data_IF_479102626631
#
_entry.id   IF_479102626631
#
_cell.length_a   1.000
_cell.length_b   1.000
_cell.length_c   1.000
_cell.angle_alpha   90.00
_cell.angle_beta   90.00
_cell.angle_gamma   90.00
#
_symmetry.space_group_name_H-M   'P 1'
#
loop_
_entity.id
_entity.type
_entity.pdbx_description
1 polymer ?
#
# COMPACT_ATOMS: atom_id res chain seq x y z
N UNK A 1 1.90 4.54 16.34
CA UNK A 1 0.65 4.01 16.61
C UNK A 1 -0.57 5.02 16.55
N UNK A 2 -0.48 6.11 17.24
CA UNK A 2 -1.29 7.83 17.28
C UNK A 2 -1.28 7.57 15.29
N UNK A 3 -0.21 7.82 14.93
CA UNK A 3 -0.24 8.42 13.60
C UNK A 3 -1.07 7.75 12.74
N UNK A 4 -1.16 6.47 12.46
CA UNK A 4 -1.49 5.24 11.26
C UNK A 4 -3.10 5.55 11.46
N UNK A 5 -3.91 5.43 12.72
CA UNK A 5 -5.14 5.85 12.52
C UNK A 5 -5.60 7.18 12.34
N UNK A 6 -4.86 8.07 12.19
CA UNK A 6 -5.05 9.54 11.34
C UNK A 6 -5.09 9.21 9.96
N UNK A 7 -3.71 8.92 9.48
CA UNK A 7 -4.18 8.61 7.77
C UNK A 7 -5.07 7.41 7.59
N UNK A 8 -5.72 7.06 8.16
CA UNK A 8 -6.63 5.80 7.87
C UNK A 8 -8.00 6.70 7.66
N UNK A 9 -8.11 7.30 9.02
CA UNK A 9 -9.14 8.35 9.15
C UNK A 9 -9.06 9.43 7.56
N UNK A 10 -8.04 9.88 7.82
CA UNK A 10 -8.46 11.00 6.25
C UNK A 10 -8.74 10.27 5.18
N UNK A 11 -8.14 9.04 4.74
CA UNK A 11 -7.77 8.69 3.63
C UNK A 11 -9.77 7.68 3.57
N UNK A 12 -10.10 7.25 4.27
CA UNK A 12 -11.45 6.95 4.19
C UNK A 12 -12.05 8.33 3.98
N UNK A 13 -12.25 9.27 4.38
CA UNK A 13 -12.85 10.40 4.12
C UNK A 13 -12.73 10.91 2.52
N UNK A 14 -11.38 11.25 2.09
CA UNK A 14 -11.14 11.35 0.55
C UNK A 14 -12.21 10.59 -0.06
N UNK A 15 -11.60 8.79 0.14
CA UNK A 15 -12.44 7.84 -0.65
C UNK A 15 -13.91 7.98 -0.20
N UNK A 16 -14.45 8.31 0.63
CA UNK A 16 -15.98 8.51 0.67
C UNK A 16 -16.54 9.46 -0.56
N UNK A 17 -15.52 10.90 -0.24
CA UNK A 17 -16.26 11.95 -1.02
C UNK A 17 -15.68 11.59 -2.67
N UNK A 18 -14.77 10.71 -3.18
CA UNK A 18 -14.57 10.28 -4.54
C UNK A 18 -15.37 9.15 -4.37
N UNK A 19 -15.99 8.44 -3.96
CA UNK A 19 -16.93 7.18 -4.04
C UNK A 19 -17.96 8.22 -4.63
N UNK A 20 -19.05 8.98 -3.90
CA UNK A 20 -20.09 10.39 -4.00
C UNK A 20 -20.03 11.01 -5.33
N UNK A 21 -18.66 11.67 -5.83
CA UNK A 21 -18.39 12.14 -6.92
C UNK A 21 -17.91 10.71 -7.79
N UNK A 22 -18.02 10.06 -7.74
CA UNK A 22 -17.48 8.96 -8.89
C UNK A 22 -16.07 9.32 -9.24
N UNK A 23 -15.13 9.76 -9.07
CA UNK A 23 -13.94 9.85 -9.05
C UNK A 23 -12.78 9.87 -7.98
N UNK A 24 -13.20 8.52 -7.62
CA UNK A 24 -12.17 7.98 -6.73
C UNK A 24 -11.21 7.70 -7.72
N UNK A 25 -11.00 6.65 -8.66
CA UNK A 25 -9.36 6.86 -9.65
C UNK A 25 -9.07 7.90 -9.70
N UNK A 26 -9.42 8.87 -10.32
CA UNK A 26 -8.90 10.05 -10.31
C UNK A 26 -7.73 10.83 -9.27
N UNK A 27 -8.71 10.53 -8.25
CA UNK A 27 -7.82 11.39 -7.09
C UNK A 27 -7.00 10.35 -6.30
N UNK A 28 -7.23 9.19 -6.83
CA UNK A 28 -5.78 7.98 -6.22
C UNK A 28 -4.58 8.14 -7.54
N UNK A 29 -4.86 8.68 -8.59
CA UNK A 29 -3.92 9.18 -9.64
C UNK A 29 -2.66 10.35 -8.83
N UNK A 30 -3.94 11.48 -8.55
CA UNK A 30 -3.53 12.79 -7.66
C UNK A 30 -2.84 12.63 -6.56
N UNK A 31 -3.55 12.05 -5.66
CA UNK A 31 -2.43 11.65 -4.65
C UNK A 31 -1.11 10.63 -5.28
N UNK A 32 -1.38 9.76 -5.77
CA UNK A 32 -0.01 8.78 -5.83
C UNK A 32 1.18 9.95 -6.69
N UNK A 33 0.64 10.89 -7.93
CA UNK A 33 1.67 11.90 -7.99
C UNK A 33 2.10 12.88 -7.32
N UNK A 34 1.10 13.57 -6.08
CA UNK A 34 1.79 13.96 -5.02
C UNK A 34 2.75 13.55 -3.64
N UNK A 35 2.25 12.61 -3.57
CA UNK A 35 2.87 11.72 -2.57
C UNK A 35 4.66 11.35 -3.23
N UNK A 36 4.05 10.56 -4.43
CA UNK A 36 5.85 10.35 -5.04
C UNK A 36 6.68 11.40 -5.35
N UNK A 37 6.30 12.74 -5.32
CA UNK A 37 7.11 13.93 -5.81
C UNK A 37 7.49 14.25 -4.09
N UNK A 38 6.98 14.20 -3.49
CA UNK A 38 7.03 14.59 -2.30
C UNK A 38 8.23 13.60 -1.53
N UNK A 39 7.98 12.37 -1.82
CA UNK A 39 8.92 11.36 -1.50
C UNK A 39 9.82 11.08 -2.18
N UNK A 40 10.08 11.75 -3.39
CA UNK A 40 11.25 11.59 -4.09
C UNK A 40 12.32 12.62 -3.97
N UNK A 41 11.48 14.16 -3.44
CA UNK A 41 12.67 15.45 -2.91
C UNK A 41 12.43 14.98 -1.75
N UNK A 42 13.57 14.96 -0.74
CA UNK A 42 13.36 15.27 0.30
C UNK A 42 13.67 16.55 0.94
N UNK A 43 14.42 17.45 0.02
CA UNK A 43 14.43 18.74 0.36
C UNK A 43 12.49 19.40 0.51
N UNK A 44 11.79 19.01 -0.32
CA UNK A 44 10.10 19.00 -0.39
C UNK A 44 9.70 18.57 0.49
N UNK A 45 9.86 17.36 1.01
CA UNK A 45 9.11 17.44 2.51
C UNK A 45 9.80 17.55 3.70
N UNK A 46 10.86 18.07 3.31
CA UNK A 46 11.60 19.29 4.61
C UNK A 46 11.26 20.15 4.55
N UNK A 47 11.10 20.89 3.64
CA UNK A 47 10.34 22.16 3.41
C UNK A 47 8.83 22.57 3.89
N UNK A 48 8.18 21.59 3.39
CA UNK A 48 6.59 20.94 4.16
C UNK A 48 6.19 20.48 5.50
N UNK A 49 7.24 19.71 5.69
CA UNK A 49 6.82 19.21 7.25
C UNK A 49 7.54 20.02 8.08
N UNK A 50 9.04 20.68 8.14
CA UNK A 50 9.90 21.19 9.00
C UNK A 50 9.00 22.63 9.69
N UNK A 51 8.79 22.57 11.32
CA UNK A 51 7.92 23.53 11.62
C UNK A 51 8.94 25.00 11.86
N UNK A 52 9.86 24.91 11.65
CA UNK A 52 10.91 26.04 11.29
C UNK A 52 10.57 27.02 10.37
N UNK A 53 9.86 26.71 9.04
CA UNK A 53 9.63 27.40 8.03
C UNK A 53 8.51 27.94 8.54
N UNK A 54 8.20 29.31 7.88
CA UNK A 54 6.80 30.03 8.28
C UNK A 54 5.91 29.62 7.44
N UNK A 55 4.72 29.37 7.92
CA UNK A 55 3.26 28.79 7.47
C UNK A 55 2.80 29.40 6.62
N UNK A 56 3.27 30.52 6.20
CA UNK A 56 2.77 31.13 4.93
C UNK A 56 3.90 30.47 3.37
N UNK A 57 4.88 30.73 4.08
CA UNK A 57 5.98 29.68 2.89
C UNK A 57 5.57 28.63 2.44
N UNK A 58 5.54 27.95 3.62
CA UNK A 58 4.71 26.18 3.16
C UNK A 58 3.56 26.23 2.59
N UNK A 59 2.60 26.57 2.69
CA UNK A 59 1.52 27.10 2.19
C UNK A 59 1.45 27.55 0.67
N UNK A 60 2.75 28.77 0.36
CA UNK A 60 2.84 28.83 -0.77
C UNK A 60 3.56 27.75 -1.56
N UNK A 61 5.00 27.00 -0.98
CA UNK A 61 4.87 25.82 -1.88
C UNK A 61 4.56 24.73 -2.42
N UNK A 62 3.42 24.43 -1.10
CA UNK A 62 2.19 23.63 -1.46
C UNK A 62 1.23 23.77 -2.69
N UNK A 63 1.00 24.99 -2.52
CA UNK A 63 0.12 26.00 -3.85
C UNK A 63 1.21 25.76 -5.38
N UNK A 64 2.42 26.06 -5.75
CA UNK A 64 2.95 26.08 -6.25
C UNK A 64 3.02 24.39 -7.00
N UNK A 65 3.02 23.67 -6.19
CA UNK A 65 2.97 21.70 -6.38
C UNK A 65 1.38 21.75 -6.85
N UNK A 66 0.35 22.18 -6.49
CA UNK A 66 -0.69 21.88 -6.70
C UNK A 66 -1.15 22.37 -7.93
N UNK A 67 -0.74 23.97 -8.10
CA UNK A 67 -0.91 24.34 -9.64
C UNK A 67 -0.09 23.73 -10.98
N UNK A 68 1.41 23.18 -10.18
CA UNK A 68 2.17 22.65 -11.56
C UNK A 68 1.05 21.04 -11.85
N UNK A 69 0.67 19.94 -10.83
CA UNK A 69 0.15 19.42 -11.08
C UNK A 69 -1.10 19.28 -11.70
N UNK A 70 -1.94 20.14 -11.70
CA UNK A 70 -3.66 20.54 -12.15
C UNK A 70 -4.67 19.71 -11.36
N UNK A 71 -4.57 19.65 -10.28
CA UNK A 71 -5.37 18.60 -9.01
C UNK A 71 -6.51 19.13 -9.11
N UNK A 72 -7.45 18.58 -8.81
CA UNK A 72 -8.61 18.88 -8.90
C UNK A 72 -9.33 19.59 -7.85
N UNK A 73 -10.50 20.43 -7.58
CA UNK A 73 -10.70 21.05 -6.38
C UNK A 73 -11.04 20.23 -5.09
N UNK A 74 -11.42 19.58 -5.24
CA UNK A 74 -12.04 18.57 -4.24
C UNK A 74 -10.17 18.28 -3.48
N UNK A 75 -9.42 17.52 -4.61
CA UNK A 75 -7.88 17.54 -3.71
C UNK A 75 -7.24 18.75 -3.08
N UNK A 76 -7.10 19.95 -3.69
CA UNK A 76 -6.48 20.97 -3.46
C UNK A 76 -7.12 21.40 -2.06
N UNK A 77 -8.45 21.27 -1.94
CA UNK A 77 -9.44 21.36 -0.66
C UNK A 77 -8.56 20.45 0.27
N UNK A 78 -8.88 19.10 -0.14
CA UNK A 78 -7.93 18.65 1.27
C UNK A 78 -6.57 18.34 1.74
N UNK A 79 -5.74 18.91 0.29
CA UNK A 79 -3.99 19.26 0.60
C UNK A 79 -3.77 20.27 1.87
N UNK A 80 -5.18 21.68 1.37
CA UNK A 80 -5.12 22.50 1.84
C UNK A 80 -5.41 21.86 3.58
N UNK A 81 -6.53 21.45 4.18
CA UNK A 81 -7.15 20.97 5.38
C UNK A 81 -5.95 19.89 5.77
N UNK A 82 -5.08 19.11 5.22
CA UNK A 82 -4.15 18.12 6.02
C UNK A 82 -3.08 19.47 6.07
N UNK A 83 -2.46 20.42 5.43
CA UNK A 83 -1.76 21.36 5.83
C UNK A 83 -2.35 22.17 7.22
N UNK A 84 -3.27 22.80 6.80
CA UNK A 84 -4.42 23.57 8.29
C UNK A 84 -4.19 22.67 9.67
N UNK A 85 -4.08 21.91 9.37
CA UNK A 85 -4.08 20.79 10.33
C UNK A 85 -2.67 20.23 10.90
N UNK A 86 -1.71 20.65 10.36
CA UNK A 86 0.11 20.41 10.93
C UNK A 86 0.29 18.64 10.21
N UNK A 87 -0.59 18.39 9.50
CA UNK A 87 -0.71 16.56 9.40
C UNK A 87 -0.50 16.06 7.68
N UNK A 88 0.70 17.21 7.26
CA UNK A 88 1.27 17.41 6.05
C UNK A 88 2.09 16.20 5.23
N UNK A 89 2.94 15.90 6.69
CA UNK A 89 3.96 14.86 6.47
C UNK A 89 3.38 13.52 6.65
N UNK A 90 2.13 12.98 6.54
CA UNK A 90 1.58 12.20 6.57
C UNK A 90 1.07 11.89 5.35
N UNK A 91 1.26 12.19 4.98
CA UNK A 91 0.95 13.05 2.76
C UNK A 91 1.20 10.94 2.43
N UNK A 92 2.39 10.41 2.54
CA UNK A 92 3.32 9.31 1.88
C UNK A 92 1.69 7.95 2.60
N UNK A 93 1.59 7.82 3.57
CA UNK A 93 0.84 7.06 5.14
C UNK A 93 -0.64 7.26 4.36
N UNK A 94 -1.49 8.30 4.09
CA UNK A 94 -2.67 8.70 4.06
C UNK A 94 -2.74 7.93 2.06
N UNK A 95 -1.89 7.88 1.30
CA UNK A 95 -2.07 7.45 0.26
C UNK A 95 -1.84 6.08 -0.10
N UNK A 96 -1.12 5.40 1.20
CA UNK A 96 -0.89 3.90 1.13
C UNK A 96 -2.11 3.23 1.83
N UNK A 97 -3.20 3.91 2.29
CA UNK A 97 -4.14 3.43 3.16
C UNK A 97 -5.23 4.18 1.96
N UNK A 98 -5.22 4.91 1.26
CA UNK A 98 -6.34 5.17 0.48
C UNK A 98 -5.91 4.22 -0.87
N UNK A 99 -4.88 3.93 -1.03
CA UNK A 99 -4.75 2.92 -2.21
C UNK A 99 -5.13 1.50 -1.84
N UNK A 100 -5.04 0.77 -0.41
CA UNK A 100 -5.45 -0.14 0.10
C UNK A 100 -7.32 -0.27 0.36
N UNK A 101 -7.50 0.83 0.70
CA UNK A 101 -9.58 0.78 0.86
C UNK A 101 -9.79 0.93 -0.33
N UNK A 102 -9.57 1.89 -1.51
CA UNK A 102 -10.00 2.00 -2.79
C UNK A 102 -9.60 0.29 -3.41
N UNK A 103 -8.77 -0.50 -3.31
CA UNK A 103 -8.57 -1.74 -3.37
C UNK A 103 -9.40 -2.51 -3.33
N UNK A 104 -10.07 -2.70 -1.71
CA UNK A 104 -10.83 -3.17 -0.99
C UNK A 104 -12.40 -3.18 -1.24
N UNK A 105 -12.38 -1.69 -1.66
CA UNK A 105 -13.57 -1.58 -2.22
C UNK A 105 -13.75 -1.74 -3.86
N UNK A 106 -13.05 -1.99 -4.34
CA UNK A 106 -13.15 -2.84 -6.03
C UNK A 106 -13.22 -4.57 -5.58
N UNK A 107 -12.91 -4.89 -4.43
CA UNK A 107 -13.09 -6.51 -4.58
C UNK A 107 -11.60 -6.61 -4.74
N UNK A 108 -10.28 -5.84 -4.69
CA UNK A 108 -9.30 -6.09 -5.01
C UNK A 108 -8.38 -6.55 -3.94
N UNK A 109 -7.85 -8.14 -3.95
CA UNK A 109 -6.90 -8.69 -2.83
C UNK A 109 -6.24 -8.41 -3.28
N UNK A 110 -4.86 -7.57 -2.40
CA UNK A 110 -3.28 -7.90 -2.85
C UNK A 110 -2.86 -8.88 -1.97
N UNK A 111 -2.40 -9.98 -2.65
CA UNK A 111 -1.41 -11.36 -2.47
C UNK A 111 0.23 -10.66 -2.73
N UNK A 112 0.60 -10.79 -1.56
CA UNK A 112 1.98 -10.58 -1.95
C UNK A 112 2.54 -12.02 -2.21
N UNK A 113 3.56 -12.65 -3.39
CA UNK A 113 4.28 -14.00 -3.50
C UNK A 113 5.55 -13.78 -3.23
N UNK A 114 6.13 -14.27 -2.58
CA UNK A 114 7.46 -14.66 -2.29
C UNK A 114 7.74 -16.05 -2.68
N UNK A 115 8.88 -16.04 -3.93
CA UNK A 115 9.28 -17.13 -4.59
C UNK A 115 10.58 -17.41 -4.73
N UNK A 116 11.38 -18.38 -3.98
CA UNK A 116 12.28 -18.84 -4.40
C UNK A 116 13.36 -18.69 -5.88
N UNK A 117 12.39 -19.16 -6.64
CA UNK A 117 12.45 -19.54 -7.92
C UNK A 117 11.53 -18.37 -8.62
N UNK A 118 12.59 -17.57 -10.43
CA UNK A 118 11.57 -17.08 -11.26
C UNK A 118 10.27 -17.69 -11.51
N UNK A 119 9.38 -17.42 -10.91
CA UNK A 119 7.93 -18.17 -11.70
C UNK A 119 7.75 -18.03 -12.99
N UNK A 120 7.16 -19.19 -13.53
CA UNK A 120 6.72 -18.40 -14.84
C UNK A 120 5.09 -17.95 -15.02
N UNK A 121 4.78 -16.89 -15.57
CA UNK A 121 3.87 -16.58 -16.09
C UNK A 121 2.38 -17.58 -15.70
N UNK A 122 2.33 -18.45 -16.42
CA UNK A 122 1.44 -19.63 -16.54
C UNK A 122 1.40 -20.19 -15.30
N UNK A 123 2.17 -20.46 -14.27
CA UNK A 123 2.51 -20.54 -12.71
C UNK A 123 1.41 -19.02 -11.84
N UNK A 124 1.82 -18.15 -12.39
CA UNK A 124 1.56 -16.98 -11.61
C UNK A 124 -0.15 -16.50 -11.82
N UNK A 125 -0.57 -17.29 -13.12
CA UNK A 125 -2.13 -17.20 -13.60
C UNK A 125 -2.99 -18.11 -12.79
N UNK A 126 -2.00 -19.32 -13.26
CA UNK A 126 -2.92 -20.35 -11.74
C UNK A 126 -2.78 -19.93 -10.54
N UNK A 127 -1.73 -19.72 -9.76
CA UNK A 127 -1.70 -19.39 -8.54
C UNK A 127 -2.81 -17.59 -8.53
N UNK A 128 -2.84 -17.12 -9.43
CA UNK A 128 -4.16 -15.98 -9.30
C UNK A 128 -5.27 -16.38 -9.77
N UNK A 129 -5.59 -17.40 -10.27
CA UNK A 129 -7.29 -17.54 -10.54
C UNK A 129 -7.24 -18.76 -9.32
N UNK A 130 -6.56 -19.73 -8.59
CA UNK A 130 -6.60 -20.68 -7.10
C UNK A 130 -7.14 -19.56 -5.99
N UNK A 131 -6.31 -18.38 -6.32
CA UNK A 131 -6.64 -17.53 -5.22
C UNK A 131 -7.84 -16.94 -5.34
N UNK A 132 -8.07 -16.27 -6.62
CA UNK A 132 -9.49 -15.94 -6.57
C UNK A 132 -10.51 -16.20 -6.48
N UNK A 133 -10.26 -17.79 -6.75
CA UNK A 133 -11.57 -18.84 -6.39
C UNK A 133 -11.36 -18.58 -4.70
N UNK A 134 -10.47 -18.88 -4.51
CA UNK A 134 -10.77 -19.52 -2.62
C UNK A 134 -11.22 -17.46 -2.33
N UNK A 135 -10.88 -16.80 -2.24
CA UNK A 135 -11.18 -15.63 -1.53
C UNK A 135 -12.10 -14.83 -2.47
N UNK A 136 -12.73 -15.09 -3.39
CA UNK A 136 -14.12 -14.50 -4.07
C UNK A 136 -13.88 -13.07 -4.66
N UNK A 137 -12.45 -12.66 -4.60
CA UNK A 137 -11.87 -11.58 -5.00
C UNK A 137 -10.87 -11.06 -6.28
N UNK A 138 -11.13 -10.19 -6.79
CA UNK A 138 -9.72 -10.48 -7.87
C UNK A 138 -8.68 -10.21 -7.31
N UNK A 139 -7.38 -11.04 -7.32
CA UNK A 139 -6.53 -10.80 -6.82
C UNK A 139 -5.33 -10.52 -7.94
N UNK A 140 -4.48 -8.87 -7.06
CA UNK A 140 -3.13 -9.19 -7.85
C UNK A 140 -2.26 -9.50 -6.91
N UNK A 141 -1.41 -9.78 -7.66
CA UNK A 141 -0.50 -11.19 -7.39
C UNK A 141 1.09 -10.02 -7.65
N UNK A 142 1.65 -9.26 -6.46
CA UNK A 142 2.54 -8.86 -6.09
C UNK A 142 3.99 -9.94 -5.92
N UNK A 143 4.90 -10.16 -6.63
CA UNK A 143 5.45 -11.18 -7.05
C UNK A 143 7.08 -10.99 -6.75
N UNK A 144 7.58 -11.59 -5.69
CA UNK A 144 8.69 -11.17 -5.27
C UNK A 144 9.93 -12.25 -5.21
N UNK A 145 10.88 -12.19 -5.25
CA UNK A 145 11.66 -13.26 -5.38
C UNK A 145 13.07 -13.54 -3.96
N UNK A 146 13.04 -13.60 -3.08
CA UNK A 146 13.81 -14.41 -2.23
C UNK A 146 14.74 -15.60 -2.40
N UNK A 147 16.09 -15.56 -2.88
CA UNK A 147 16.96 -16.33 -3.03
C UNK A 147 17.25 -17.29 -1.62
N UNK A 148 16.81 -16.51 -0.23
CA UNK A 148 16.98 -17.50 0.73
C UNK A 148 15.72 -18.13 1.09
N UNK A 149 15.12 -18.40 0.30
CA UNK A 149 14.00 -19.68 0.67
C UNK A 149 14.71 -20.77 -0.47
N UNK A 150 15.45 -21.72 0.60
CA UNK A 150 15.70 -22.98 -0.67
C UNK A 150 14.93 -23.89 -1.14
N UNK A 151 13.73 -23.48 -1.30
CA UNK A 151 12.72 -24.14 -2.52
C UNK A 151 11.08 -23.36 -2.26
N UNK A 152 10.34 -23.49 -2.89
CA UNK A 152 9.05 -23.47 -2.40
C UNK A 152 8.14 -22.08 -2.80
N UNK A 153 6.93 -21.50 -2.08
CA UNK A 153 6.32 -20.47 -2.70
C UNK A 153 5.63 -19.95 -1.28
N UNK A 154 5.81 -18.95 -0.44
CA UNK A 154 5.10 -18.47 -0.08
C UNK A 154 4.11 -17.39 -0.18
N UNK A 155 3.11 -17.42 0.14
CA UNK A 155 1.62 -16.37 -0.35
C UNK A 155 1.20 -15.79 0.62
N UNK A 156 1.24 -14.18 0.52
CA UNK A 156 0.30 -13.88 1.70
C UNK A 156 -0.65 -13.03 1.35
N UNK A 157 -1.99 -12.95 1.35
CA UNK A 157 -2.93 -12.05 1.27
C UNK A 157 -3.84 -11.59 2.63
N UNK A 158 -3.38 -10.42 2.79
CA UNK A 158 -3.74 -9.74 4.20
C UNK A 158 -3.09 -9.94 4.89
N UNK A 159 -3.57 -10.87 6.44
CA UNK A 159 -3.68 -11.00 7.41
C UNK A 159 -2.95 -13.35 7.07
N UNK A 160 -3.59 -13.70 6.10
CA UNK A 160 -3.31 -15.10 5.92
C UNK A 160 -2.05 -15.55 4.72
N UNK A 161 -1.39 -15.85 5.57
CA UNK A 161 -0.06 -16.39 5.20
C UNK A 161 0.03 -17.91 4.54
N UNK A 162 -0.34 -18.48 3.58
CA UNK A 162 -0.05 -19.64 2.71
C UNK A 162 1.73 -20.03 2.42
N UNK A 163 2.01 -20.49 3.63
CA UNK A 163 3.47 -21.07 3.83
C UNK A 163 3.45 -22.33 2.83
N UNK A 164 4.12 -22.35 1.77
CA UNK A 164 4.17 -23.41 1.00
C UNK A 164 5.82 -24.05 0.86
N UNK A 165 7.06 -23.12 1.46
CA UNK A 165 8.19 -23.62 1.73
C UNK A 165 9.00 -24.70 2.39
N UNK A 166 9.58 -25.47 1.13
CA UNK A 166 10.28 -26.75 1.78
C UNK A 166 11.24 -26.42 3.05
N UNK A 167 11.30 -25.23 3.46
CA UNK A 167 12.11 -24.69 4.93
C UNK A 167 11.29 -25.23 6.09
N UNK A 168 9.79 -24.63 5.69
CA UNK A 168 8.80 -25.13 6.65
C UNK A 168 8.42 -26.46 7.21
N UNK A 169 8.58 -26.88 5.52
CA UNK A 169 8.25 -28.21 6.17
C UNK A 169 9.42 -29.29 6.61
N UNK A 170 11.05 -28.70 6.28
CA UNK A 170 11.92 -29.41 6.91
C UNK A 170 12.11 -29.34 8.66
N UNK A 171 11.19 -28.20 8.70
CA UNK A 171 11.53 -27.64 10.02
C UNK A 171 10.36 -28.92 10.84
N UNK A 172 9.13 -29.16 10.73
CA UNK A 172 8.21 -29.43 10.60
C UNK A 172 8.84 -30.90 11.15
N UNK A 173 9.46 -31.53 9.83
CA UNK A 173 9.98 -32.83 9.93
C UNK A 173 11.11 -32.69 11.14
N UNK A 174 11.91 -31.76 11.49
CA UNK A 174 12.76 -32.23 12.29
C UNK A 174 12.26 -31.67 14.00
N UNK A 175 10.77 -31.01 13.84
CA UNK A 175 10.00 -30.79 15.14
C UNK A 175 9.35 -32.19 15.46
N UNK A 176 8.78 -32.68 14.48
CA UNK A 176 8.02 -34.04 14.56
C UNK A 176 9.46 -35.29 14.73
N UNK A 177 10.05 -35.39 14.46
CA UNK A 177 11.24 -36.73 15.18
C UNK A 177 11.87 -35.65 16.47
N UNK A 178 11.79 -34.92 16.92
CA UNK A 178 12.14 -34.34 18.03
C UNK A 178 11.12 -34.21 19.20
N UNK A 179 10.16 -34.59 18.62
CA UNK A 179 8.72 -34.98 18.97
C UNK A 179 8.12 -36.15 20.03
N UNK A 180 9.18 -37.06 18.95
CA UNK A 180 8.97 -38.19 19.39
C UNK A 180 8.09 -39.02 18.89
N UNK A 181 6.78 -38.63 17.88
CA UNK A 181 5.93 -39.18 17.27
C UNK A 181 6.41 -39.82 16.05
N UNK A 182 6.69 -41.33 16.41
CA UNK A 182 6.61 -42.49 15.15
C UNK A 182 5.15 -42.17 14.70
N UNK A 183 5.50 -42.29 13.01
CA UNK A 183 3.87 -42.42 12.31
C UNK A 183 3.75 -43.76 12.35
#
# INVERSE_FOLDING_TARGET
MKNLAVSRCYAKALLLIGKDDGQAESYREELDNIAGLVTGEKELDQAITNPLYDVAGRRKVLHTIIDKLSLSDTMKAFLLLVFDKGRIGFLSNINEFYKKLADELKGIARASLVSATELSSETIDKIRSTMSKMTGKDVILEVEQDPALIGGVVSRIGDLVLDGSIRTQLLNMRESIKRGESV
#
